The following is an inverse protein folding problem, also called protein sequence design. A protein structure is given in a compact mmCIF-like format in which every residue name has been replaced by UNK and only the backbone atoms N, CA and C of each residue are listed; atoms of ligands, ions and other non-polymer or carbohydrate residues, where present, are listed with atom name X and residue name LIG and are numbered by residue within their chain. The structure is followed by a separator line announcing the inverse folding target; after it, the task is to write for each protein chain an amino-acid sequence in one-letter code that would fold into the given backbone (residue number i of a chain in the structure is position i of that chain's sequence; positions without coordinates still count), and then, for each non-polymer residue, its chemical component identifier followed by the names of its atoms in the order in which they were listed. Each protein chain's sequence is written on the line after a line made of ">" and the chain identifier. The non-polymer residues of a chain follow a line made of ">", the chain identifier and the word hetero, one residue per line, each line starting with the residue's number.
data_IF_050659909415
#
_entry.id   IF_050659909415
#
_cell.length_a   1.000
_cell.length_b   1.000
_cell.length_c   1.000
_cell.angle_alpha   90.00
_cell.angle_beta   90.00
_cell.angle_gamma   90.00
#
_symmetry.space_group_name_H-M   'P 1'
#
loop_
_entity.id
_entity.type
_entity.pdbx_description
1 polymer ?
#
# COMPACT_ATOMS: atom_id res chain seq x y z
N UNK A 1 -12.81 -21.55 -42.59
CA UNK A 1 -12.35 -22.22 -41.21
C UNK A 1 -10.74 -22.70 -41.45
N UNK A 2 -9.92 -21.76 -41.09
CA UNK A 2 -8.81 -22.32 -40.90
C UNK A 2 -7.89 -23.17 -39.72
N UNK A 3 -6.61 -23.95 -40.53
CA UNK A 3 -6.32 -25.03 -39.13
C UNK A 3 -6.52 -24.81 -37.98
N UNK A 4 -5.60 -23.32 -37.29
CA UNK A 4 -5.82 -23.15 -35.89
C UNK A 4 -7.56 -22.97 -35.17
N UNK A 5 -8.50 -22.06 -35.78
CA UNK A 5 -9.16 -21.89 -35.47
C UNK A 5 -10.50 -23.31 -35.38
N UNK A 6 -9.81 -23.84 -36.50
CA UNK A 6 -10.95 -25.66 -36.37
C UNK A 6 -10.17 -26.20 -34.88
N UNK A 7 -9.14 -26.10 -34.98
CA UNK A 7 -8.27 -27.16 -33.38
C UNK A 7 -9.01 -26.43 -32.53
N UNK A 8 -9.21 -24.76 -32.40
CA UNK A 8 -10.17 -24.23 -31.42
C UNK A 8 -11.19 -24.65 -31.23
N UNK A 9 -12.15 -24.80 -32.14
CA UNK A 9 -13.62 -25.33 -32.24
C UNK A 9 -13.63 -26.37 -31.72
N UNK A 10 -12.83 -27.98 -32.12
CA UNK A 10 -12.45 -29.33 -31.87
C UNK A 10 -11.80 -29.53 -30.67
N UNK A 11 -11.60 -28.73 -30.03
CA UNK A 11 -11.00 -28.51 -28.33
C UNK A 11 -11.72 -29.05 -27.91
N UNK A 12 -12.99 -28.32 -27.62
CA UNK A 12 -14.46 -28.41 -26.54
C UNK A 12 -15.55 -29.62 -27.50
N UNK A 13 -15.17 -30.49 -29.11
CA UNK A 13 -15.84 -31.20 -29.30
C UNK A 13 -15.89 -32.61 -28.84
N UNK A 14 -16.83 -32.77 -28.40
CA UNK A 14 -17.13 -34.66 -27.22
C UNK A 14 -18.01 -35.47 -28.26
N UNK A 15 -16.96 -36.48 -29.23
CA UNK A 15 -17.45 -37.59 -29.85
C UNK A 15 -18.89 -38.44 -29.22
N UNK A 16 -19.69 -38.53 -30.01
CA UNK A 16 -21.13 -39.26 -29.79
C UNK A 16 -21.76 -37.69 -28.43
N UNK A 17 -21.61 -36.61 -28.88
CA UNK A 17 -22.76 -35.81 -28.26
C UNK A 17 -23.63 -35.12 -29.36
N UNK A 18 -24.67 -35.33 -29.05
CA UNK A 18 -25.73 -35.08 -30.42
C UNK A 18 -25.92 -33.33 -30.50
N UNK A 19 -25.25 -32.50 -28.82
CA UNK A 19 -25.44 -31.44 -29.29
C UNK A 19 -24.07 -30.53 -30.06
N UNK A 20 -23.19 -31.72 -29.85
CA UNK A 20 -21.71 -31.26 -30.79
C UNK A 20 -22.44 -31.92 -32.58
N UNK A 21 -23.01 -32.80 -32.39
CA UNK A 21 -23.02 -33.20 -34.38
C UNK A 21 -24.43 -31.95 -34.85
N UNK A 22 -24.71 -31.27 -34.21
CA UNK A 22 -25.34 -30.58 -34.66
C UNK A 22 -25.02 -28.78 -34.92
N UNK A 23 -23.54 -28.54 -34.01
CA UNK A 23 -22.88 -27.19 -34.39
C UNK A 23 -22.62 -27.39 -36.10
N UNK A 24 -22.44 -26.23 -36.53
CA UNK A 24 -22.30 -25.86 -38.32
C UNK A 24 -20.80 -25.56 -38.17
N UNK A 25 -20.43 -24.69 -36.74
CA UNK A 25 -18.98 -24.74 -36.76
C UNK A 25 -18.29 -26.12 -36.60
N UNK A 26 -18.65 -26.97 -35.88
CA UNK A 26 -18.10 -28.45 -35.54
C UNK A 26 -17.97 -29.14 -37.02
N UNK A 27 -19.37 -29.07 -37.55
CA UNK A 27 -19.42 -29.31 -38.72
C UNK A 27 -18.19 -29.19 -39.71
N UNK A 28 -17.98 -28.06 -40.11
CA UNK A 28 -17.37 -27.30 -40.83
C UNK A 28 -15.74 -27.83 -40.16
N UNK A 29 -15.67 -27.48 -39.52
CA UNK A 29 -13.96 -27.94 -38.57
C UNK A 29 -13.69 -29.18 -39.23
N UNK A 30 -14.97 -30.31 -38.68
CA UNK A 30 -14.74 -31.85 -39.19
C UNK A 30 -14.34 -32.05 -40.40
N UNK A 31 -15.33 -31.53 -41.06
CA UNK A 31 -14.80 -31.65 -42.80
C UNK A 31 -13.53 -30.74 -43.13
N UNK A 32 -13.07 -29.84 -42.52
CA UNK A 32 -11.65 -30.09 -42.94
C UNK A 32 -10.83 -30.81 -41.85
N UNK A 33 -10.75 -31.28 -41.34
CA UNK A 33 -10.36 -32.36 -40.75
C UNK A 33 -10.08 -33.93 -41.14
N UNK A 34 -11.02 -34.04 -42.25
CA UNK A 34 -11.19 -35.04 -43.34
C UNK A 34 -10.46 -34.80 -44.60
N UNK A 35 -9.64 -33.57 -44.62
CA UNK A 35 -9.06 -33.11 -45.82
C UNK A 35 -7.62 -32.73 -45.82
N UNK A 36 -7.51 -32.37 -43.95
CA UNK A 36 -6.03 -32.37 -43.58
C UNK A 36 -5.65 -33.31 -42.35
N UNK A 37 -4.18 -33.83 -42.97
CA UNK A 37 -4.30 -35.28 -42.07
C UNK A 37 -3.27 -35.36 -41.31
N UNK A 38 -3.28 -33.40 -40.91
CA UNK A 38 -2.15 -33.46 -39.24
C UNK A 38 -3.72 -33.18 -38.55
N UNK A 39 -4.56 -32.53 -38.56
CA UNK A 39 -5.55 -32.24 -37.74
C UNK A 39 -6.18 -33.00 -37.81
N UNK A 40 -6.22 -34.02 -38.89
CA UNK A 40 -6.80 -35.83 -38.70
C UNK A 40 -6.03 -36.29 -37.51
N UNK A 41 -4.83 -36.52 -37.65
CA UNK A 41 -4.25 -37.04 -36.56
C UNK A 41 -4.11 -36.29 -35.44
N UNK A 42 -4.00 -34.89 -35.13
CA UNK A 42 -4.21 -34.37 -33.97
C UNK A 42 -5.50 -34.52 -33.31
N UNK A 43 -7.27 -34.62 -34.06
CA UNK A 43 -8.26 -35.37 -33.36
C UNK A 43 -8.31 -36.35 -32.99
N UNK A 44 -7.73 -37.17 -33.63
CA UNK A 44 -7.91 -38.55 -33.41
C UNK A 44 -6.83 -38.50 -31.78
N UNK A 45 -5.68 -38.07 -32.00
CA UNK A 45 -5.23 -38.00 -30.31
C UNK A 45 -5.49 -37.69 -29.48
N UNK A 46 -6.44 -36.24 -29.80
CA UNK A 46 -7.00 -35.60 -28.74
C UNK A 46 -8.74 -36.27 -27.88
N UNK A 47 -8.73 -36.86 -29.21
CA UNK A 47 -10.41 -37.93 -28.84
C UNK A 47 -9.68 -39.45 -28.17
N UNK A 48 -8.56 -39.93 -28.21
CA UNK A 48 -8.26 -40.58 -27.25
C UNK A 48 -7.77 -40.49 -26.32
N UNK A 49 -7.08 -39.25 -26.23
CA UNK A 49 -6.63 -38.72 -24.76
C UNK A 49 -8.31 -38.03 -23.57
N UNK A 50 -9.20 -37.62 -24.60
CA UNK A 50 -10.48 -37.14 -23.80
C UNK A 50 -11.03 -39.13 -23.26
N UNK A 51 -11.28 -39.58 -24.33
CA UNK A 51 -11.70 -41.20 -24.21
C UNK A 51 -11.36 -41.75 -22.37
N UNK A 52 -9.75 -41.76 -22.74
CA UNK A 52 -9.11 -41.96 -21.18
C UNK A 52 -9.38 -41.55 -20.11
N UNK A 53 -9.17 -39.67 -20.08
CA UNK A 53 -9.80 -39.49 -19.18
C UNK A 53 -11.15 -39.50 -18.47
N UNK A 54 -12.08 -39.83 -19.34
CA UNK A 54 -13.16 -40.08 -19.41
C UNK A 54 -13.40 -41.75 -18.67
N UNK A 55 -12.86 -42.72 -18.99
CA UNK A 55 -12.67 -44.11 -18.33
C UNK A 55 -11.82 -44.04 -16.52
N UNK A 56 -11.24 -42.87 -16.93
CA UNK A 56 -10.60 -42.74 -15.11
C UNK A 56 -11.41 -41.88 -14.17
N UNK A 57 -12.07 -40.78 -14.88
CA UNK A 57 -13.56 -40.14 -14.03
C UNK A 57 -14.22 -41.64 -14.14
N UNK A 58 -14.90 -42.15 -14.51
CA UNK A 58 -15.69 -43.36 -14.57
C UNK A 58 -15.40 -44.27 -12.96
N UNK A 59 -14.54 -44.33 -13.16
CA UNK A 59 -13.45 -45.01 -11.76
C UNK A 59 -13.51 -44.69 -10.53
N UNK A 60 -13.79 -43.21 -10.72
CA UNK A 60 -13.97 -42.87 -9.27
C UNK A 60 -15.52 -42.90 -8.76
N UNK A 61 -15.23 -43.62 -7.63
CA UNK A 61 -16.79 -44.12 -6.87
C UNK A 61 -17.50 -42.59 -6.81
N UNK A 62 -19.53 -42.41 -6.96
CA UNK A 62 -19.94 -41.27 -6.10
C UNK A 62 -19.92 -41.47 -4.41
N UNK A 63 -19.94 -40.49 -3.97
CA UNK A 63 -19.61 -40.68 -2.58
C UNK A 63 -21.66 -40.95 -2.30
N UNK A 64 -21.77 -41.79 -1.53
CA UNK A 64 -23.22 -41.85 -0.80
C UNK A 64 -24.13 -41.00 -0.46
N UNK A 65 -25.17 -40.84 -1.33
CA UNK A 65 -25.87 -39.24 -0.76
C UNK A 65 -25.78 -38.58 -1.07
N UNK A 66 -24.33 -38.16 -2.06
CA UNK A 66 -24.61 -37.14 -3.21
C UNK A 66 -25.50 -36.79 -4.07
N UNK A 67 -26.37 -37.36 -4.68
CA UNK A 67 -27.72 -37.38 -5.20
C UNK A 67 -28.96 -36.82 -4.36
N UNK A 68 -28.63 -37.35 -3.43
CA UNK A 68 -29.88 -36.89 -2.28
C UNK A 68 -29.44 -35.37 -2.01
N UNK A 69 -28.38 -34.70 -1.64
CA UNK A 69 -27.62 -33.63 -1.22
C UNK A 69 -28.06 -32.76 -2.29
N UNK A 70 -27.72 -32.93 -3.59
CA UNK A 70 -28.23 -31.99 -4.54
C UNK A 70 -29.45 -31.60 -4.86
N UNK A 71 -30.44 -32.90 -4.48
CA UNK A 71 -31.77 -32.16 -4.84
C UNK A 71 -32.08 -31.31 -3.59
N UNK A 72 -31.82 -31.90 -2.68
CA UNK A 72 -31.70 -31.12 -1.15
C UNK A 72 -31.87 -29.54 -1.51
N UNK A 73 -30.40 -29.75 -1.73
CA UNK A 73 -29.84 -27.84 -2.01
C UNK A 73 -30.74 -27.24 -3.18
N UNK A 74 -30.69 -28.05 -4.23
CA UNK A 74 -31.69 -27.86 -4.71
C UNK A 74 -33.30 -27.41 -4.90
N UNK A 75 -33.63 -28.32 -4.23
CA UNK A 75 -35.22 -27.53 -3.38
C UNK A 75 -34.88 -26.19 -2.91
N UNK A 76 -34.05 -26.49 -1.96
CA UNK A 76 -33.83 -25.65 -0.92
C UNK A 76 -33.84 -23.99 -1.75
N UNK A 77 -33.09 -24.07 -2.94
CA UNK A 77 -32.47 -22.81 -3.58
C UNK A 77 -33.74 -22.38 -4.13
N UNK A 78 -35.07 -23.24 -4.60
CA UNK A 78 -36.10 -22.75 -5.64
C UNK A 78 -37.19 -22.41 -4.17
N UNK A 79 -37.41 -22.38 -3.07
CA UNK A 79 -38.12 -21.81 -2.16
C UNK A 79 -37.84 -20.20 -2.33
N UNK A 80 -39.29 -19.12 -2.48
CA UNK A 80 -39.21 -17.93 -2.53
C UNK A 80 -39.08 -17.72 -0.74
N UNK A 81 -37.86 -17.32 -1.10
CA UNK A 81 -37.59 -16.10 0.46
C UNK A 81 -38.31 -15.10 0.76
N UNK A 82 -39.70 -14.80 0.97
CA UNK A 82 -39.96 -13.82 1.31
C UNK A 82 -39.34 -12.89 2.69
N UNK A 83 -38.88 -13.62 3.42
CA UNK A 83 -38.01 -13.02 4.41
C UNK A 83 -36.10 -12.34 4.44
N UNK A 84 -36.06 -12.93 3.43
CA UNK A 84 -34.23 -12.78 2.86
C UNK A 84 -34.45 -11.65 2.39
N UNK A 85 -34.99 -10.74 1.63
CA UNK A 85 -34.97 -9.69 0.63
C UNK A 85 -34.64 -8.90 2.12
N UNK A 86 -35.61 -8.87 3.17
CA UNK A 86 -35.80 -7.86 4.02
C UNK A 86 -34.45 -8.14 5.21
N UNK A 87 -34.07 -9.56 5.13
CA UNK A 87 -33.06 -9.55 5.86
C UNK A 87 -31.33 -8.85 5.46
N UNK A 88 -31.70 -9.17 4.05
CA UNK A 88 -30.62 -8.63 3.35
C UNK A 88 -30.75 -6.97 3.04
N UNK A 89 -31.84 -6.10 2.92
CA UNK A 89 -32.18 -4.77 3.21
C UNK A 89 -31.63 -4.15 4.28
N UNK A 90 -31.83 -4.75 5.29
CA UNK A 90 -31.54 -4.80 6.81
C UNK A 90 -30.38 -4.55 7.37
N UNK A 91 -29.26 -5.76 6.83
CA UNK A 91 -27.66 -6.14 6.80
C UNK A 91 -27.38 -5.04 5.77
N UNK A 92 -27.35 -4.59 4.73
CA UNK A 92 -27.03 -3.76 3.99
C UNK A 92 -27.16 -1.98 5.00
N UNK A 93 -28.40 -1.66 4.79
CA UNK A 93 -28.60 -0.32 6.12
C UNK A 93 -27.61 -0.50 7.17
N UNK A 94 -27.47 -1.59 8.10
CA UNK A 94 -26.83 -2.13 8.98
C UNK A 94 -25.35 -1.26 8.73
N UNK A 95 -24.97 -2.29 7.77
CA UNK A 95 -23.26 -2.21 7.32
C UNK A 95 -22.62 -0.49 6.47
N UNK A 96 -24.15 0.26 5.93
CA UNK A 96 -24.07 1.69 5.68
C UNK A 96 -23.66 2.58 6.88
N UNK A 97 -24.82 2.26 7.88
CA UNK A 97 -24.60 3.34 9.24
C UNK A 97 -23.29 3.29 9.56
N UNK A 98 -22.86 1.56 9.28
CA UNK A 98 -21.46 1.65 10.56
C UNK A 98 -20.34 2.17 9.61
N UNK A 99 -20.70 1.98 8.62
CA UNK A 99 -19.12 2.33 7.28
C UNK A 99 -19.42 4.14 7.27
N UNK A 100 -20.99 4.90 7.46
CA UNK A 100 -20.95 6.38 7.60
C UNK A 100 -20.63 6.69 9.18
N UNK A 101 -20.91 5.95 10.25
CA UNK A 101 -20.65 6.30 11.55
C UNK A 101 -18.74 6.19 11.23
N UNK A 102 -18.22 5.10 11.38
CA UNK A 102 -16.77 5.05 10.81
C UNK A 102 -15.75 6.26 10.20
N UNK A 103 -16.74 6.57 9.16
CA UNK A 103 -16.34 7.72 8.07
C UNK A 103 -16.63 8.80 9.10
N UNK A 104 -17.37 8.99 9.70
CA UNK A 104 -17.60 10.47 10.59
C UNK A 104 -16.38 10.43 11.68
N UNK A 105 -16.54 9.07 12.23
CA UNK A 105 -15.94 8.87 13.75
C UNK A 105 -14.30 9.55 13.01
N UNK A 106 -13.85 8.46 12.10
CA UNK A 106 -12.48 9.36 11.28
C UNK A 106 -12.23 10.48 10.77
N UNK A 107 -13.49 11.27 10.53
CA UNK A 107 -13.30 12.19 10.01
C UNK A 107 -14.06 13.76 11.06
N UNK A 108 -13.96 12.93 12.25
CA UNK A 108 -14.10 13.75 13.49
C UNK A 108 -13.65 13.01 14.62
N UNK A 109 -12.27 12.72 14.78
CA UNK A 109 -11.23 12.27 15.76
C UNK A 109 -10.53 13.78 16.24
N UNK A 110 -10.74 14.22 17.50
CA UNK A 110 -10.38 15.66 17.79
C UNK A 110 -9.13 15.27 17.41
N UNK A 111 -8.53 16.53 16.77
CA UNK A 111 -7.33 16.77 16.36
C UNK A 111 -6.14 15.73 17.35
N UNK A 112 -5.20 14.86 17.26
CA UNK A 112 -4.42 14.61 18.03
C UNK A 112 -3.99 15.66 19.17
N UNK A 113 -4.01 15.59 20.16
CA UNK A 113 -3.19 16.87 20.89
C UNK A 113 -2.21 17.33 20.32
N UNK A 114 -2.05 18.49 19.78
CA UNK A 114 -0.68 19.16 19.10
C UNK A 114 0.46 19.17 20.15
N UNK A 115 0.83 18.56 20.78
CA UNK A 115 1.41 18.51 21.96
C UNK A 115 3.05 18.25 21.89
N UNK A 116 3.45 19.06 22.55
CA UNK A 116 5.26 18.38 22.39
C UNK A 116 5.54 16.93 22.11
N UNK A 117 5.37 16.34 22.92
CA UNK A 117 5.88 14.67 22.97
C UNK A 117 5.04 13.84 22.32
N UNK A 118 3.77 14.09 21.33
CA UNK A 118 3.37 13.54 20.39
C UNK A 118 3.64 14.17 18.99
N UNK A 119 4.61 15.03 19.26
CA UNK A 119 5.49 15.82 17.79
C UNK A 119 6.37 15.26 18.00
N UNK A 120 7.35 15.09 19.16
CA UNK A 120 8.70 14.51 18.59
C UNK A 120 8.66 13.04 18.61
N UNK A 121 7.84 12.77 18.86
CA UNK A 121 7.51 10.81 18.38
C UNK A 121 6.88 10.61 17.01
N UNK A 122 6.13 11.73 16.21
CA UNK A 122 5.68 11.64 15.45
C UNK A 122 7.40 11.53 13.85
N UNK A 123 7.91 12.82 14.28
CA UNK A 123 9.18 13.89 13.83
C UNK A 123 10.08 12.12 14.31
N UNK A 124 10.13 11.87 15.23
CA UNK A 124 11.21 10.35 15.39
C UNK A 124 11.04 9.15 14.57
N UNK A 125 10.15 9.38 14.35
CA UNK A 125 9.37 7.87 13.64
C UNK A 125 9.31 8.32 12.10
N UNK A 126 8.85 9.37 11.49
CA UNK A 126 8.87 9.94 10.24
C UNK A 126 10.76 9.95 9.87
N UNK A 127 11.66 9.97 10.44
CA UNK A 127 13.30 9.84 10.46
C UNK A 127 13.68 8.56 10.28
N UNK A 128 13.17 7.28 11.48
CA UNK A 128 13.46 6.03 11.12
C UNK A 128 12.66 5.00 10.05
N UNK A 129 11.65 6.03 10.17
CA UNK A 129 10.73 4.65 8.84
C UNK A 129 11.15 4.28 7.80
N UNK A 130 12.18 5.54 7.03
CA UNK A 130 12.20 5.38 5.62
C UNK A 130 11.49 6.30 4.82
N UNK A 131 11.94 7.65 4.49
CA UNK A 131 11.48 8.62 3.88
C UNK A 131 12.14 8.88 2.71
N UNK A 132 11.51 9.40 1.52
CA UNK A 132 12.02 9.91 0.45
C UNK A 132 12.06 11.40 1.06
N UNK A 133 13.27 11.73 0.51
CA UNK A 133 13.30 13.61 0.25
C UNK A 133 12.77 14.15 -0.83
N UNK A 134 12.44 15.40 -0.55
CA UNK A 134 11.46 15.68 -1.73
C UNK A 134 12.38 16.58 -2.13
N UNK A 135 13.43 16.98 -1.78
CA UNK A 135 14.95 17.62 -2.56
C UNK A 135 16.10 16.97 -2.13
N UNK A 136 17.07 16.38 -2.84
CA UNK A 136 18.43 16.13 -2.78
C UNK A 136 19.01 17.63 -3.09
N UNK A 137 19.96 17.90 -2.20
CA UNK A 137 20.63 18.90 -2.63
C UNK A 137 21.78 19.32 -1.47
N UNK A 138 23.25 19.80 -1.48
CA UNK A 138 23.75 20.19 -0.87
C UNK A 138 24.13 21.80 -0.21
N UNK A 139 23.26 22.20 -1.32
CA UNK A 139 23.32 23.99 -0.92
C UNK A 139 21.67 24.27 -0.75
N UNK A 140 22.32 24.86 1.15
CA UNK A 140 21.35 25.42 1.70
C UNK A 140 20.16 26.47 1.65
N UNK A 141 20.93 27.15 0.14
CA UNK A 141 19.83 27.99 -0.42
C UNK A 141 18.94 27.68 -1.05
N UNK A 142 19.70 26.26 -1.89
CA UNK A 142 18.52 25.81 -2.39
C UNK A 142 17.09 25.10 -2.13
N UNK A 143 17.73 24.67 -0.20
CA UNK A 143 16.68 23.80 0.62
C UNK A 143 15.62 25.27 0.68
N UNK A 144 16.20 25.98 1.26
CA UNK A 144 15.66 27.54 1.66
C UNK A 144 14.73 28.12 1.32
N UNK A 145 14.71 28.10 -0.30
CA UNK A 145 14.13 28.09 -1.50
C UNK A 145 12.94 27.21 -1.90
N UNK A 146 13.42 26.07 -1.91
CA UNK A 146 12.39 24.91 -1.99
C UNK A 146 11.60 24.67 -0.95
N UNK A 147 11.84 25.29 0.28
CA UNK A 147 10.72 24.89 1.62
C UNK A 147 10.10 25.87 1.50
N UNK A 148 10.73 27.32 1.03
CA UNK A 148 9.82 28.53 0.56
C UNK A 148 8.17 28.30 -0.12
N UNK A 149 8.83 27.82 -1.46
CA UNK A 149 8.24 27.28 -2.54
C UNK A 149 6.66 26.17 -1.88
N UNK A 150 6.62 25.67 -0.91
CA UNK A 150 6.30 24.24 -0.38
C UNK A 150 5.06 25.12 0.78
N UNK A 151 5.32 26.36 1.06
CA UNK A 151 4.77 26.88 2.39
C UNK A 151 5.22 26.37 3.94
N UNK A 152 6.70 25.91 3.49
CA UNK A 152 7.09 25.23 4.93
C UNK A 152 8.18 26.37 5.80
N UNK A 153 8.57 25.98 6.85
CA UNK A 153 9.38 27.14 7.85
C UNK A 153 10.69 27.02 6.76
N UNK A 154 11.37 28.11 6.05
CA UNK A 154 12.35 28.50 5.49
C UNK A 154 13.21 29.27 6.16
N UNK A 155 13.08 30.17 7.05
CA UNK A 155 13.31 31.25 7.86
C UNK A 155 13.75 30.56 9.25
N UNK A 156 14.85 29.92 9.41
CA UNK A 156 15.31 28.96 10.53
C UNK A 156 16.88 29.41 10.33
N UNK A 157 17.23 29.02 11.53
CA UNK A 157 18.68 29.50 12.15
C UNK A 157 18.81 28.20 12.44
N UNK A 158 20.38 28.06 11.85
CA UNK A 158 21.48 26.90 12.18
C UNK A 158 22.33 26.48 13.22
N UNK A 159 22.37 26.01 13.87
CA UNK A 159 23.65 26.15 14.98
C UNK A 159 25.30 25.76 14.55
N UNK A 160 26.62 26.65 15.31
CA UNK A 160 27.39 26.69 14.12
C UNK A 160 27.69 25.53 14.33
N UNK A 161 27.53 24.29 14.98
CA UNK A 161 27.78 22.42 14.71
C UNK A 161 27.24 22.37 13.19
N UNK A 162 25.58 22.98 13.13
CA UNK A 162 24.94 22.26 11.83
C UNK A 162 25.34 23.19 10.51
N UNK A 163 25.59 24.36 10.57
CA UNK A 163 26.00 25.13 9.85
C UNK A 163 27.66 24.62 8.98
N UNK A 164 28.50 23.72 9.71
CA UNK A 164 29.90 22.81 9.17
C UNK A 164 29.43 21.52 8.95
N UNK A 165 28.02 21.01 9.21
CA UNK A 165 27.74 19.99 8.73
C UNK A 165 27.48 19.76 7.22
N UNK A 166 27.56 18.70 6.44
CA UNK A 166 27.11 18.42 5.25
C UNK A 166 25.43 18.06 4.82
N UNK A 167 24.97 19.44 4.55
CA UNK A 167 23.14 18.77 4.24
C UNK A 167 23.35 18.28 3.10
N UNK A 168 22.21 16.80 2.90
CA UNK A 168 22.11 16.21 1.91
C UNK A 168 20.52 16.38 1.30
N UNK A 169 19.46 17.22 2.07
CA UNK A 169 18.59 17.67 1.23
C UNK A 169 17.44 17.84 2.61
N UNK A 170 16.07 17.60 1.99
CA UNK A 170 14.97 18.20 2.70
C UNK A 170 13.89 17.37 2.27
N UNK A 171 13.12 17.41 3.31
CA UNK A 171 11.87 17.01 2.71
C UNK A 171 10.59 17.54 3.56
N UNK A 172 9.07 18.11 3.40
CA UNK A 172 8.43 18.60 3.91
C UNK A 172 7.01 17.31 4.24
N UNK A 173 7.28 17.41 6.15
CA UNK A 173 6.28 16.70 7.20
C UNK A 173 4.86 17.94 7.04
N UNK A 174 3.56 16.82 7.18
CA UNK A 174 2.60 17.38 7.84
C UNK A 174 2.41 16.95 9.78
N UNK A 175 1.64 18.31 10.04
CA UNK A 175 1.76 18.43 11.12
C UNK A 175 0.32 19.13 12.17
N UNK A 176 -0.86 17.98 12.24
CA UNK A 176 -1.76 18.77 11.42
C UNK A 176 -2.10 19.54 10.39
N UNK A 177 -2.91 20.93 10.39
CA UNK A 177 -2.38 21.67 9.34
C UNK A 177 -1.58 22.66 8.93
N UNK A 178 -0.51 22.12 9.86
CA UNK A 178 1.04 22.82 9.20
C UNK A 178 1.88 21.58 8.63
N UNK A 179 2.87 23.13 7.77
CA UNK A 179 3.87 21.75 7.54
C UNK A 179 5.14 22.18 8.50
N UNK A 180 6.22 21.07 8.31
CA UNK A 180 7.24 21.13 9.38
C UNK A 180 8.25 20.70 8.21
N UNK A 181 9.17 21.73 8.42
CA UNK A 181 10.71 21.23 7.32
C UNK A 181 11.43 20.61 8.18
N UNK A 182 11.77 19.68 7.35
CA UNK A 182 12.84 17.99 7.70
C UNK A 182 14.22 18.33 6.68
N UNK A 183 15.47 19.02 7.15
CA UNK A 183 16.67 19.33 6.89
C UNK A 183 17.83 18.06 7.21
N UNK A 184 18.03 17.39 6.11
CA UNK A 184 18.85 16.32 6.39
C UNK A 184 19.99 16.77 6.35
N UNK A 185 20.91 15.79 6.87
CA UNK A 185 22.45 16.27 7.08
C UNK A 185 23.15 14.54 7.23
N UNK A 186 24.39 14.90 6.80
CA UNK A 186 25.19 13.32 6.35
C UNK A 186 26.41 13.74 7.81
N UNK A 187 26.66 13.04 8.87
CA UNK A 187 27.92 13.48 10.32
C UNK A 187 28.77 12.83 9.43
N UNK A 188 29.03 11.95 8.44
CA UNK A 188 30.29 11.80 7.84
C UNK A 188 30.71 10.29 8.62
N UNK A 189 29.50 9.83 9.15
CA UNK A 189 29.68 8.21 9.22
C UNK A 189 29.15 7.24 7.85
N UNK A 190 29.54 5.93 8.10
CA UNK A 190 29.22 4.88 7.43
C UNK A 190 27.60 4.43 6.97
N UNK A 191 26.78 5.27 6.46
CA UNK A 191 25.53 5.17 6.54
C UNK A 191 25.13 3.14 5.61
N UNK A 192 24.21 2.61 5.76
CA UNK A 192 23.82 1.28 5.08
C UNK A 192 23.24 2.30 3.28
N UNK A 193 23.37 1.12 2.31
CA UNK A 193 22.76 1.76 1.09
C UNK A 193 21.68 1.81 0.94
N UNK A 194 20.92 2.98 0.67
CA UNK A 194 19.82 3.63 0.43
C UNK A 194 19.41 4.63 1.80
N UNK A 195 20.64 5.19 2.37
CA UNK A 195 20.29 6.15 4.07
C UNK A 195 21.26 6.82 3.33
N UNK A 196 20.61 8.49 3.36
CA UNK A 196 20.79 9.20 2.61
C UNK A 196 21.33 10.58 4.10
N UNK A 197 20.93 10.63 5.03
CA UNK A 197 21.25 11.05 6.52
C UNK A 197 21.30 10.52 7.51
N UNK A 198 22.00 11.29 8.73
CA UNK A 198 21.97 10.26 9.82
C UNK A 198 21.56 11.28 10.83
N UNK A 199 21.33 12.73 10.41
CA UNK A 199 20.84 13.38 11.44
C UNK A 199 19.91 14.25 10.84
N UNK A 200 19.11 14.62 11.27
CA UNK A 200 17.32 15.72 11.42
C UNK A 200 17.14 16.75 12.14
N UNK A 201 16.75 17.81 11.14
CA UNK A 201 16.28 19.04 12.10
C UNK A 201 14.83 19.35 11.30
N UNK A 202 14.24 18.84 12.27
CA UNK A 202 12.51 19.32 12.07
C UNK A 202 12.19 20.71 12.79
N UNK A 203 11.88 21.53 12.00
CA UNK A 203 11.70 23.37 12.35
C UNK A 203 10.00 23.28 12.09
N UNK A 204 9.52 23.71 12.87
CA UNK A 204 7.89 24.07 12.65
C UNK A 204 7.69 25.51 13.60
N UNK A 205 6.57 25.98 13.23
CA UNK A 205 6.44 27.14 13.90
C UNK A 205 6.15 26.99 15.53
N UNK A 206 6.04 27.65 16.41
CA UNK A 206 5.99 27.48 17.85
C UNK A 206 4.65 26.86 18.57
N UNK A 207 4.04 28.31 17.94
CA UNK A 207 2.78 27.89 18.07
C UNK A 207 1.80 26.78 17.57
N UNK A 208 2.53 26.22 17.05
CA UNK A 208 1.49 25.19 16.22
C UNK A 208 1.54 23.97 17.29
N UNK A 209 2.67 23.94 18.19
CA UNK A 209 3.05 22.95 18.90
C UNK A 209 2.73 23.45 20.57
N UNK A 210 1.45 22.50 21.03
CA UNK A 210 1.28 22.67 22.78
C UNK A 210 2.23 22.35 23.23
N UNK A 211 2.63 23.28 24.39
CA UNK A 211 3.48 22.99 25.14
C UNK A 211 5.04 22.74 24.81
N UNK A 212 5.20 23.89 23.74
CA UNK A 212 6.65 24.09 23.19
C UNK A 212 7.27 24.55 24.49
N UNK A 213 9.05 24.34 24.20
CA UNK A 213 9.61 25.23 25.54
C UNK A 213 9.57 26.73 24.75
N UNK A 214 9.51 27.63 26.11
CA UNK A 214 9.19 28.85 25.51
C UNK A 214 10.71 29.82 25.15
N UNK A 215 11.37 29.33 25.55
CA UNK A 215 12.98 29.81 25.93
C UNK A 215 14.13 28.90 24.83
N UNK A 216 15.38 29.53 24.54
CA UNK A 216 16.03 29.10 23.59
C UNK A 216 16.56 27.51 24.49
N UNK A 217 16.27 27.33 25.88
CA UNK A 217 17.36 26.41 26.36
C UNK A 217 17.43 25.12 25.84
N UNK A 218 18.15 24.25 25.71
CA UNK A 218 18.32 23.00 25.08
C UNK A 218 18.18 21.81 26.27
N UNK A 219 16.65 21.37 25.78
CA UNK A 219 16.09 20.20 26.28
C UNK A 219 16.35 18.67 25.59
N UNK A 220 17.30 18.12 26.55
CA UNK A 220 18.01 16.25 25.73
C UNK A 220 16.93 15.44 25.99
N UNK A 221 16.55 14.61 25.14
CA UNK A 221 15.81 13.58 25.05
C UNK A 221 16.24 12.26 24.22
N UNK A 222 15.23 11.25 24.84
CA UNK A 222 15.26 9.61 23.54
C UNK A 222 14.40 9.53 23.48
N UNK A 223 14.08 9.57 22.34
CA UNK A 223 12.90 8.79 21.09
C UNK A 223 12.76 7.84 20.40
N UNK A 224 12.86 6.46 21.15
CA UNK A 224 12.96 5.43 20.44
C UNK A 224 14.94 5.25 20.13
N UNK A 225 15.29 5.14 18.83
CA UNK A 225 17.02 5.37 18.85
C UNK A 225 17.52 6.48 18.70
N UNK A 226 16.60 7.37 18.18
CA UNK A 226 16.95 8.99 18.30
C UNK A 226 17.37 9.55 19.66
N UNK A 227 18.61 9.73 19.52
CA UNK A 227 18.69 10.95 21.00
C UNK A 227 18.48 12.58 20.32
N UNK A 228 17.80 13.42 20.91
CA UNK A 228 17.41 14.55 20.69
C UNK A 228 17.52 15.32 21.58
N UNK A 229 17.46 16.79 20.66
CA UNK A 229 17.43 18.38 21.78
C UNK A 229 16.25 19.05 20.95
N UNK A 230 15.68 19.88 21.83
CA UNK A 230 14.43 20.47 21.22
C UNK A 230 14.88 21.51 22.28
N UNK A 231 14.43 22.91 21.58
CA UNK A 231 14.30 24.05 21.39
C UNK A 231 13.27 25.03 21.03
N UNK A 232 13.44 26.55 21.37
CA UNK A 232 12.74 27.38 20.44
C UNK A 232 13.71 29.12 20.68
N UNK A 233 13.38 29.20 19.25
CA UNK A 233 14.02 30.37 19.14
C UNK A 233 13.39 31.24 17.48
N UNK A 234 13.28 32.89 17.98
CA UNK A 234 12.46 33.08 17.32
C UNK A 234 11.18 33.06 16.44
N UNK A 235 10.06 32.68 17.32
CA UNK A 235 8.97 31.93 16.78
C UNK A 235 8.75 30.57 16.22
N UNK A 236 9.94 29.60 16.31
CA UNK A 236 10.37 28.16 15.94
C UNK A 236 10.22 27.34 17.19
N UNK A 237 10.13 26.46 16.46
CA UNK A 237 10.10 25.19 17.02
C UNK A 237 11.46 24.18 16.28
N UNK A 238 12.19 23.97 17.11
CA UNK A 238 13.65 23.00 16.59
C UNK A 238 13.24 21.90 17.50
N UNK A 239 13.80 20.73 16.55
CA UNK A 239 13.98 19.13 17.21
C UNK A 239 15.01 18.72 16.50
N UNK A 240 16.51 18.48 16.98
CA UNK A 240 17.17 18.17 16.42
C UNK A 240 17.55 16.10 16.94
N UNK A 241 17.51 15.55 16.24
CA UNK A 241 17.49 14.01 16.05
C UNK A 241 18.99 13.49 15.21
N UNK A 242 19.63 12.51 16.09
CA UNK A 242 20.69 11.90 15.86
C UNK A 242 20.31 10.36 16.52
N UNK A 243 20.76 9.07 15.26
CA UNK A 243 20.99 7.88 15.68
C UNK A 243 22.36 7.71 16.58
N UNK A 244 22.66 7.92 17.73
CA UNK A 244 23.72 7.38 18.55
C UNK A 244 23.25 7.72 20.14
N UNK A 245 24.36 8.27 20.58
CA UNK A 245 24.58 9.06 21.74
C UNK A 245 24.30 10.20 22.16
N UNK A 246 24.08 11.36 23.46
CA UNK A 246 23.88 12.28 23.75
C UNK A 246 25.42 13.55 23.77
N UNK A 247 26.16 12.81 23.64
CA UNK A 247 27.87 13.17 23.54
C UNK A 247 27.90 13.54 22.05
N UNK A 248 27.43 12.92 21.59
CA UNK A 248 27.71 13.15 20.08
C UNK A 248 26.85 13.96 19.29
N UNK A 249 25.15 14.33 19.73
CA UNK A 249 24.26 15.32 19.65
C UNK A 249 24.88 16.48 19.71
N UNK A 250 25.65 16.85 20.88
CA UNK A 250 26.04 18.08 21.47
C UNK A 250 26.97 18.59 20.30
N UNK A 251 27.68 18.23 19.79
CA UNK A 251 29.01 18.32 18.44
C UNK A 251 27.89 19.42 17.29
N UNK A 252 27.00 19.52 17.03
CA UNK A 252 26.16 19.63 16.56
C UNK A 252 25.46 21.06 17.12
N UNK A 253 25.32 21.38 18.63
CA UNK A 253 24.50 22.45 18.99
C UNK A 253 24.96 24.06 19.45
#
# INVERSE_FOLDING_TARGET
>A
VNREEAKDILLLYRHHNPADEGDASVMEALALAQRDSELAQWLEMHCARQFVLREKFRQIPVPEGLKEQIISEYAASQQPAPRRRQLVLTAAMAIAMALSAAAYWANHQPPAENTLPIFQSQMARNALSGYAMDLLSHDGGKIRDFLRTKNAPADYALTAGLEQTAVSGCAVQGWGDKKVSMICFRTGRPLPSGVESDLWLFVVDQQSVKEAPADAALHFGRINRLVTATWSRDGKLYLLGLEGEPTELRKYL
#
